data_IF_797850367556
#
_entry.id   IF_797850367556
#
_cell.length_a   1.000
_cell.length_b   1.000
_cell.length_c   1.000
_cell.angle_alpha   90.00
_cell.angle_beta   90.00
_cell.angle_gamma   90.00
#
_symmetry.space_group_name_H-M   'P 1'
#
loop_
_entity.id
_entity.type
_entity.pdbx_description
1 polymer ?
#
# COMPACT_ATOMS: atom_id res chain seq x y z
N UNK A 1 -19.83 -38.96 8.14
CA UNK A 1 -17.96 -38.54 8.55
C UNK A 1 -18.04 -38.31 7.14
N UNK A 2 -17.67 -38.71 6.18
CA UNK A 2 -17.23 -38.06 4.72
C UNK A 2 -17.70 -36.71 4.32
N UNK A 3 -18.88 -36.56 4.39
CA UNK A 3 -19.47 -35.04 3.84
C UNK A 3 -19.00 -34.24 4.96
N UNK A 4 -19.08 -34.33 5.93
CA UNK A 4 -18.91 -33.19 7.20
C UNK A 4 -16.80 -32.96 7.02
N UNK A 5 -16.29 -34.18 6.74
CA UNK A 5 -14.96 -33.89 6.17
C UNK A 5 -15.02 -32.59 4.86
N UNK A 6 -15.42 -33.35 4.04
CA UNK A 6 -15.80 -32.42 2.89
C UNK A 6 -16.32 -30.88 3.05
N UNK A 7 -17.08 -30.70 3.58
CA UNK A 7 -17.66 -29.68 4.32
C UNK A 7 -16.13 -28.31 5.09
N UNK A 8 -15.78 -29.46 5.88
CA UNK A 8 -14.50 -28.59 6.83
C UNK A 8 -13.80 -28.36 5.78
N UNK A 9 -12.99 -29.21 4.48
CA UNK A 9 -12.08 -28.60 4.01
C UNK A 9 -12.42 -27.80 2.91
N UNK A 10 -13.93 -27.70 2.26
CA UNK A 10 -14.29 -26.57 1.28
C UNK A 10 -14.35 -25.04 2.16
N UNK A 11 -14.48 -24.93 3.24
CA UNK A 11 -14.71 -24.21 4.70
C UNK A 11 -13.52 -23.19 4.39
N UNK A 12 -12.41 -24.18 4.54
CA UNK A 12 -10.61 -23.94 5.03
C UNK A 12 -10.13 -23.39 3.58
N UNK A 13 -10.71 -23.83 2.30
CA UNK A 13 -10.05 -23.33 1.09
C UNK A 13 -11.02 -21.98 0.56
N UNK A 14 -12.14 -21.39 1.42
CA UNK A 14 -12.79 -20.23 1.38
C UNK A 14 -12.56 -19.08 2.03
N UNK A 15 -11.44 -19.80 3.42
CA UNK A 15 -10.91 -18.58 4.20
C UNK A 15 -10.14 -17.55 3.21
N UNK A 16 -10.01 -16.14 3.17
CA UNK A 16 -9.40 -15.45 2.73
C UNK A 16 -8.31 -15.36 2.91
N UNK A 17 -6.78 -15.60 2.13
CA UNK A 17 -5.95 -16.06 3.22
C UNK A 17 -5.09 -14.44 2.89
N UNK A 18 -4.90 -14.25 4.79
CA UNK A 18 -4.25 -12.95 4.97
C UNK A 18 -2.54 -13.29 4.76
N UNK A 19 -2.59 -11.97 3.76
CA UNK A 19 -0.76 -12.10 3.37
C UNK A 19 -0.22 -11.24 3.76
N UNK A 20 0.90 -10.79 4.67
CA UNK A 20 1.67 -9.51 4.81
C UNK A 20 2.88 -8.84 3.86
N UNK A 21 2.18 -8.03 3.35
CA UNK A 21 3.13 -7.46 2.21
C UNK A 21 4.76 -7.28 2.74
N UNK A 22 5.58 -7.29 2.17
CA UNK A 22 6.82 -6.98 2.37
C UNK A 22 7.14 -5.41 1.18
N UNK A 23 6.98 -4.47 1.37
CA UNK A 23 7.08 -2.92 0.30
C UNK A 23 9.40 -2.54 0.48
N UNK A 24 9.40 -3.17 -0.95
CA UNK A 24 10.63 -2.28 -0.60
C UNK A 24 10.67 -0.84 -0.78
N UNK A 25 11.39 -0.46 -0.17
CA UNK A 25 11.26 1.39 -0.39
C UNK A 25 11.99 1.79 -1.08
N UNK A 26 11.65 2.40 -2.33
CA UNK A 26 12.41 3.02 -3.39
C UNK A 26 12.09 2.23 -4.66
N UNK A 27 12.06 1.27 -4.28
CA UNK A 27 11.50 -0.35 -5.18
C UNK A 27 12.93 -0.56 -5.40
N UNK A 28 13.82 -0.66 -6.75
CA UNK A 28 15.22 -0.75 -7.44
C UNK A 28 16.43 0.44 -7.18
N UNK A 29 15.90 1.54 -7.04
CA UNK A 29 16.57 2.26 -6.71
C UNK A 29 16.85 2.21 -4.96
N UNK A 30 16.55 1.86 -3.89
CA UNK A 30 16.43 1.18 -2.62
C UNK A 30 15.94 2.75 -2.42
N UNK A 31 16.94 3.63 -1.23
CA UNK A 31 16.79 4.22 0.22
C UNK A 31 18.16 4.89 0.01
N UNK A 32 17.91 5.98 -0.89
CA UNK A 32 19.45 7.24 -1.52
C UNK A 32 18.48 8.59 -1.93
N UNK A 33 19.70 8.72 -1.99
CA UNK A 33 19.31 10.68 -2.23
C UNK A 33 18.34 10.88 -3.06
N UNK A 34 18.64 9.93 -4.54
CA UNK A 34 18.15 9.85 -5.85
C UNK A 34 16.72 9.66 -5.81
N UNK A 35 16.35 8.94 -5.06
CA UNK A 35 14.92 8.22 -5.28
C UNK A 35 13.85 9.11 -4.91
N UNK A 36 12.47 9.14 -5.60
CA UNK A 36 11.44 9.67 -5.66
C UNK A 36 10.15 8.34 -4.51
N UNK A 37 10.25 8.96 -3.37
CA UNK A 37 9.20 8.28 -2.38
C UNK A 37 8.14 8.43 -2.07
N UNK A 38 7.54 9.72 -2.65
CA UNK A 38 6.07 10.45 -2.60
C UNK A 38 5.78 9.51 -3.68
N UNK A 39 6.02 9.40 -5.11
CA UNK A 39 5.50 8.81 -6.08
C UNK A 39 5.22 7.39 -5.95
N UNK A 40 6.78 6.95 -4.91
CA UNK A 40 6.74 5.32 -5.40
C UNK A 40 5.61 5.16 -3.91
N UNK A 41 5.36 6.06 -3.18
CA UNK A 41 4.43 5.71 -1.93
C UNK A 41 2.85 5.68 -2.41
N UNK A 42 2.97 6.51 -3.36
CA UNK A 42 1.75 6.57 -3.92
C UNK A 42 0.78 5.57 -4.79
N UNK A 43 1.43 4.61 -5.50
CA UNK A 43 1.94 3.31 -6.11
C UNK A 43 1.27 1.94 -4.79
N UNK A 44 1.81 2.50 -3.74
CA UNK A 44 1.79 1.22 -2.66
C UNK A 44 0.15 1.17 -1.93
N UNK A 45 -0.14 0.41 -1.16
CA UNK A 45 -1.35 0.17 0.20
C UNK A 45 -0.30 -0.59 1.47
N UNK A 46 -0.56 0.15 2.39
CA UNK A 46 0.01 0.15 3.58
C UNK A 46 -1.21 -0.53 4.64
N UNK A 47 -1.03 -1.79 4.81
CA UNK A 47 -2.02 -2.17 5.80
C UNK A 47 -0.96 -2.51 6.97
N UNK A 48 -1.63 -2.55 8.55
CA UNK A 48 -1.56 -3.36 9.62
C UNK A 48 -0.86 -4.97 9.22
N UNK A 49 0.32 -5.20 9.48
CA UNK A 49 0.90 -6.54 9.30
C UNK A 49 1.92 -6.94 8.37
N UNK A 50 1.91 -5.61 7.54
CA UNK A 50 2.99 -5.57 6.19
C UNK A 50 4.41 -4.88 6.85
N UNK A 51 5.16 -4.70 6.08
CA UNK A 51 6.54 -4.58 6.38
C UNK A 51 6.73 -3.54 5.31
N UNK A 52 8.39 -2.69 5.63
CA UNK A 52 8.43 -2.02 4.90
C UNK A 52 10.49 -2.14 5.04
N UNK A 53 10.91 -2.52 4.00
CA UNK A 53 12.36 -3.11 3.70
C UNK A 53 13.06 -1.76 3.27
N UNK A 54 13.88 -1.72 3.87
CA UNK A 54 14.72 -0.06 3.27
C UNK A 54 16.10 -0.97 2.74
N UNK A 55 16.44 -0.66 1.63
CA UNK A 55 18.20 -1.16 1.68
C UNK A 55 19.29 -0.22 1.26
N UNK A 56 19.93 0.47 1.52
CA UNK A 56 20.53 1.20 1.24
C UNK A 56 22.55 1.15 1.66
N UNK A 57 23.48 2.14 1.02
CA UNK A 57 24.74 1.92 2.05
C UNK A 57 24.98 2.75 2.76
N UNK A 58 24.88 1.56 4.00
CA UNK A 58 25.62 1.87 5.21
C UNK A 58 26.20 2.97 5.72
N UNK A 59 27.24 3.11 4.67
CA UNK A 59 28.71 4.44 4.95
C UNK A 59 27.79 5.75 4.68
N UNK A 60 26.81 6.30 4.28
CA UNK A 60 26.15 7.08 3.85
C UNK A 60 24.92 7.95 4.08
N UNK A 61 24.20 6.49 5.01
CA UNK A 61 22.85 6.86 5.21
C UNK A 61 22.58 5.60 6.13
N UNK A 62 21.16 5.69 7.03
CA UNK A 62 20.51 5.52 7.89
C UNK A 62 19.02 5.78 7.45
N UNK A 63 18.53 5.06 8.47
CA UNK A 63 16.51 5.40 8.05
C UNK A 63 16.32 5.95 9.75
N UNK A 64 15.90 6.95 10.24
CA UNK A 64 15.06 7.59 11.09
C UNK A 64 13.37 7.42 11.51
N UNK A 65 12.90 7.12 12.30
CA UNK A 65 11.30 7.33 12.19
C UNK A 65 11.46 8.34 12.95
N UNK A 66 10.51 9.48 12.69
CA UNK A 66 10.29 11.12 13.27
C UNK A 66 8.94 11.36 13.07
N UNK A 67 8.37 12.30 13.98
CA UNK A 67 7.65 12.94 14.30
C UNK A 67 6.98 13.57 12.51
N UNK A 68 5.70 13.84 12.77
CA UNK A 68 5.02 14.68 11.33
C UNK A 68 5.87 16.16 11.15
N UNK A 69 6.18 16.81 12.16
CA UNK A 69 6.76 18.05 12.49
C UNK A 69 8.32 17.97 12.06
N UNK A 70 9.03 17.07 12.72
CA UNK A 70 10.37 16.90 12.15
C UNK A 70 10.31 16.49 10.66
N UNK A 71 9.58 15.41 10.38
CA UNK A 71 9.45 14.92 9.05
C UNK A 71 9.54 16.56 8.29
N UNK A 72 8.65 17.07 8.28
CA UNK A 72 8.47 18.55 7.35
C UNK A 72 9.77 19.48 7.48
N UNK A 73 10.01 19.77 8.58
CA UNK A 73 10.90 20.49 9.10
C UNK A 73 12.53 19.79 8.57
N UNK A 74 12.51 18.27 7.99
CA UNK A 74 13.89 17.43 8.29
C UNK A 74 14.87 17.78 9.24
N UNK A 75 14.16 18.14 10.68
CA UNK A 75 15.08 17.85 11.69
C UNK A 75 14.97 17.20 12.14
N UNK A 76 16.52 16.54 12.52
CA UNK A 76 16.79 15.03 12.67
C UNK A 76 17.67 14.82 13.79
N UNK A 77 17.20 16.19 14.92
CA UNK A 77 17.93 15.59 16.43
C UNK A 77 17.07 14.90 16.94
N UNK A 78 15.30 14.37 16.47
CA UNK A 78 14.31 14.11 17.61
C UNK A 78 13.87 12.98 17.26
N UNK A 79 14.84 11.81 16.82
CA UNK A 79 14.42 10.55 16.13
C UNK A 79 13.74 9.69 17.34
N UNK A 80 12.38 9.09 16.95
CA UNK A 80 11.30 8.26 17.57
C UNK A 80 12.30 6.96 17.52
N UNK A 81 12.80 6.37 16.56
CA UNK A 81 13.65 5.35 16.65
C UNK A 81 14.57 5.50 15.46
N UNK A 82 15.78 4.60 15.63
CA UNK A 82 17.13 5.03 14.18
C UNK A 82 17.13 3.77 14.04
N UNK A 83 18.05 3.54 12.58
CA UNK A 83 18.28 2.41 12.35
C UNK A 83 19.03 2.21 11.49
N UNK A 84 20.26 1.54 11.60
CA UNK A 84 21.52 1.05 11.02
C UNK A 84 21.83 0.04 10.62
N UNK A 85 22.64 -0.19 9.92
CA UNK A 85 23.61 -1.30 9.21
C UNK A 85 22.84 -1.74 7.23
N UNK A 86 22.44 -1.25 7.00
CA UNK A 86 22.36 -0.83 5.41
C UNK A 86 21.11 -1.78 4.84
N UNK A 87 20.48 -2.45 5.57
CA UNK A 87 19.39 -3.32 5.38
C UNK A 87 18.54 -3.50 6.71
N UNK A 88 17.58 -2.85 6.54
CA UNK A 88 15.99 -2.58 7.64
C UNK A 88 15.10 -3.14 7.40
N UNK A 89 14.85 -3.86 7.97
CA UNK A 89 12.42 -4.21 8.08
C UNK A 89 12.10 -3.76 9.03
N UNK A 90 11.27 -3.15 8.90
CA UNK A 90 10.03 -2.16 10.06
C UNK A 90 8.48 -2.78 9.61
N UNK A 91 8.44 -3.78 11.05
CA UNK A 91 6.93 -4.03 10.83
C UNK A 91 5.91 -2.82 10.55
N UNK A 92 4.73 -2.75 10.37
CA UNK A 92 3.84 -1.64 10.18
C UNK A 92 2.85 -2.53 11.21
N UNK A 93 2.72 -2.15 12.57
CA UNK A 93 1.93 -3.15 13.37
C UNK A 93 0.78 -1.69 14.24
N UNK A 94 0.70 -0.43 13.93
CA UNK A 94 -0.37 0.35 13.78
C UNK A 94 -0.93 1.04 12.89
N UNK A 95 -2.20 1.43 12.81
CA UNK A 95 -2.71 1.77 11.71
C UNK A 95 -2.49 3.70 11.95
N UNK A 96 -2.00 4.20 10.42
CA UNK A 96 -2.19 5.72 11.07
C UNK A 96 -1.02 6.18 10.42
N UNK A 97 -0.59 7.69 10.29
CA UNK A 97 0.70 8.09 9.36
C UNK A 97 1.67 7.83 9.96
N UNK A 98 2.68 7.51 9.69
CA UNK A 98 4.24 7.39 9.68
C UNK A 98 5.24 7.85 8.51
N UNK A 99 6.35 8.63 9.28
CA UNK A 99 7.38 9.40 8.59
C UNK A 99 8.50 8.65 9.34
N UNK A 100 9.52 9.12 7.62
CA UNK A 100 10.95 8.28 7.73
C UNK A 100 11.37 9.41 7.18
N UNK A 101 12.63 9.67 7.41
CA UNK A 101 13.58 10.62 7.23
C UNK A 101 15.31 9.57 6.91
N UNK A 102 16.14 10.36 6.09
CA UNK A 102 17.67 9.78 6.52
C UNK A 102 18.05 11.26 7.36
N UNK A 103 18.76 10.91 8.47
CA UNK A 103 19.52 11.98 8.90
C UNK A 103 20.99 12.31 8.95
N UNK A 104 21.20 11.59 7.84
CA UNK A 104 22.16 12.49 7.20
C UNK A 104 22.61 13.56 6.79
N UNK A 105 22.99 14.92 7.25
CA UNK A 105 23.25 16.34 6.75
C UNK A 105 23.00 16.62 5.15
N UNK A 106 21.83 17.33 5.32
CA UNK A 106 21.19 17.90 3.90
C UNK A 106 20.52 16.27 2.94
N UNK A 107 20.37 15.09 3.24
CA UNK A 107 20.00 14.29 2.72
C UNK A 107 18.34 14.60 2.45
N UNK A 108 17.31 14.61 3.58
CA UNK A 108 16.46 14.80 4.37
C UNK A 108 15.44 15.62 3.45
N UNK A 109 16.26 17.30 3.12
CA UNK A 109 16.16 18.27 2.72
C UNK A 109 16.28 18.00 0.81
N UNK A 110 16.97 16.93 0.32
CA UNK A 110 17.41 16.90 -0.80
C UNK A 110 16.24 15.82 -1.21
N UNK A 111 15.41 15.64 -0.15
CA UNK A 111 13.82 14.45 -0.38
C UNK A 111 14.10 13.13 -0.12
N UNK A 112 14.71 12.86 0.84
CA UNK A 112 15.23 11.26 1.14
C UNK A 112 14.51 10.94 2.25
N UNK A 113 13.34 10.92 2.37
CA UNK A 113 12.23 11.09 3.14
C UNK A 113 10.95 10.28 2.79
N UNK A 114 10.24 9.35 3.67
CA UNK A 114 9.12 9.03 3.41
C UNK A 114 7.60 9.32 3.82
N UNK A 115 6.99 9.45 3.65
CA UNK A 115 5.47 9.48 4.53
C UNK A 115 4.66 8.47 3.63
N UNK A 116 4.14 7.84 4.83
CA UNK A 116 3.09 6.60 4.61
C UNK A 116 1.64 6.44 5.49
N UNK A 117 0.74 6.10 4.97
CA UNK A 117 -0.45 5.47 6.02
C UNK A 117 -0.74 4.30 5.45
N UNK A 118 -0.87 3.91 7.43
CA UNK A 118 -1.09 2.08 7.37
C UNK A 118 -2.49 2.48 7.47
N UNK A 119 -3.44 1.62 6.76
CA UNK A 119 -4.71 1.40 7.01
C UNK A 119 -4.78 0.12 8.15
N UNK A 120 -5.55 -0.19 8.80
CA UNK A 120 -6.55 -1.26 9.92
C UNK A 120 -6.09 -2.54 8.98
N UNK A 121 -6.03 -3.23 9.75
CA UNK A 121 -5.96 -5.23 9.05
C UNK A 121 -7.04 -5.15 9.41
N UNK A 122 -7.83 -5.57 7.82
CA UNK A 122 -9.10 -5.96 7.60
C UNK A 122 -10.01 -7.18 8.80
N UNK A 123 -10.20 -7.28 9.68
CA UNK A 123 -10.57 -8.20 10.41
C UNK A 123 -12.05 -8.52 10.48
N UNK A 124 -12.20 -9.19 9.26
CA UNK A 124 -13.44 -9.78 8.71
C UNK A 124 -14.09 -10.90 9.49
N UNK A 125 -14.93 -11.06 10.90
CA UNK A 125 -15.50 -12.02 11.54
C UNK A 125 -16.91 -11.81 10.41
N UNK A 126 -17.09 -12.59 9.77
CA UNK A 126 -18.57 -12.45 8.85
C UNK A 126 -19.12 -10.99 8.57
N UNK A 127 -19.76 -11.41 7.25
CA UNK A 127 -19.95 -10.06 6.24
C UNK A 127 -21.02 -8.82 7.06
N UNK A 128 -20.77 -7.89 7.14
CA UNK A 128 -22.03 -6.63 7.38
C UNK A 128 -21.36 -5.90 6.52
N UNK A 129 -22.44 -5.62 5.09
CA UNK A 129 -22.52 -4.55 3.73
C UNK A 129 -22.37 -3.06 5.02
N UNK A 130 -21.52 -2.38 3.82
CA UNK A 130 -21.28 -0.50 4.31
C UNK A 130 -22.52 -0.04 4.60
N UNK A 131 -23.40 0.28 5.36
CA UNK A 131 -24.12 1.66 5.41
C UNK A 131 -23.96 2.52 4.90
N UNK A 132 -24.33 3.13 4.01
CA UNK A 132 -24.16 4.46 3.38
C UNK A 132 -24.95 5.44 4.17
N UNK A 133 -24.73 6.63 4.47
CA UNK A 133 -24.64 7.56 5.32
C UNK A 133 -25.86 8.50 4.72
N UNK A 134 -27.09 8.57 5.31
CA UNK A 134 -28.29 9.05 4.65
C UNK A 134 -27.92 10.44 4.54
N UNK A 135 -27.75 11.25 3.87
CA UNK A 135 -27.86 12.49 4.25
C UNK A 135 -29.20 13.11 3.98
N UNK A 136 -29.55 14.26 4.84
CA UNK A 136 -30.78 15.07 5.58
C UNK A 136 -31.22 15.97 4.32
N UNK A 137 -31.94 16.34 3.37
CA UNK A 137 -32.52 16.84 2.36
C UNK A 137 -33.02 17.71 3.32
N UNK A 138 -33.02 19.42 2.62
CA UNK A 138 -33.72 20.30 3.06
C UNK A 138 -33.61 21.58 3.64
N UNK A 139 -33.26 22.14 2.42
CA UNK A 139 -33.84 24.07 2.59
C UNK A 139 -33.32 24.83 1.47
N UNK A 140 -34.05 25.33 0.10
CA UNK A 140 -33.38 26.46 -0.56
C UNK A 140 -34.54 27.62 0.07
N UNK A 141 -34.16 28.93 -0.25
CA UNK A 141 -33.52 29.47 -1.58
C UNK A 141 -33.28 31.13 -0.89
N UNK A 142 -32.93 32.31 -1.52
CA UNK A 142 -33.03 32.75 -3.01
C UNK A 142 -31.55 33.10 -3.48
N UNK A 143 -31.82 33.13 -5.25
CA UNK A 143 -31.32 33.71 -6.53
C UNK A 143 -30.67 35.03 -6.15
N UNK A 144 -29.05 34.95 -6.77
CA UNK A 144 -28.55 36.05 -7.02
C UNK A 144 -27.33 35.61 -8.54
N UNK A 145 -28.37 36.25 -9.49
CA UNK A 145 -27.51 36.30 -10.74
C UNK A 145 -26.63 37.26 -10.77
N UNK A 146 -25.46 37.14 -11.99
CA UNK A 146 -24.27 37.08 -12.10
C UNK A 146 -22.84 38.56 -12.66
N UNK A 147 -22.26 38.36 -12.58
CA UNK A 147 -21.28 39.14 -13.91
C UNK A 147 -20.60 37.97 -14.19
N UNK A 148 -20.47 38.41 -15.66
CA UNK A 148 -19.48 37.40 -16.49
C UNK A 148 -18.25 38.11 -16.46
N UNK A 149 -17.22 36.70 -16.83
CA UNK A 149 -16.29 36.86 -17.19
C UNK A 149 -15.55 36.08 -18.05
N UNK A 150 -15.02 36.00 -19.14
CA UNK A 150 -15.15 35.45 -20.42
C UNK A 150 -13.63 35.18 -20.63
N UNK A 151 -13.26 33.20 -21.03
CA UNK A 151 -12.40 33.43 -22.19
C UNK A 151 -11.24 32.57 -21.07
N UNK A 152 -10.43 31.61 -20.70
CA UNK A 152 -10.32 30.98 -22.66
C UNK A 152 -9.77 29.21 -22.01
N UNK A 153 -10.32 28.15 -22.99
CA UNK A 153 -9.51 27.03 -23.00
C UNK A 153 -8.48 26.43 -23.23
N UNK A 154 -7.87 25.86 -23.20
CA UNK A 154 -6.78 25.22 -24.04
C UNK A 154 -7.15 23.88 -24.84
N UNK A 155 -6.79 23.81 -26.36
CA UNK A 155 -6.90 22.29 -26.83
C UNK A 155 -6.66 20.98 -26.62
N UNK A 156 -7.41 19.98 -27.18
CA UNK A 156 -6.92 18.64 -26.48
C UNK A 156 -5.81 18.17 -27.23
N UNK A 157 -4.65 17.48 -27.17
CA UNK A 157 -4.21 16.59 -28.18
C UNK A 157 -5.00 15.54 -28.97
N UNK A 158 -4.10 15.23 -30.19
CA UNK A 158 -5.07 14.23 -31.17
C UNK A 158 -5.04 12.43 -30.87
N UNK A 159 -5.80 11.85 -31.14
CA UNK A 159 -5.87 10.24 -30.94
C UNK A 159 -5.56 9.81 -32.26
N UNK A 160 -4.17 8.84 -31.91
CA UNK A 160 -3.50 8.03 -32.85
C UNK A 160 -3.71 6.81 -32.34
N UNK A 161 -3.84 5.83 -33.12
CA UNK A 161 -4.88 4.41 -32.61
C UNK A 161 -3.39 3.49 -32.80
N UNK A 162 -4.01 2.33 -31.95
CA UNK A 162 -3.97 1.19 -32.32
C UNK A 162 -2.34 0.11 -32.10
N UNK A 163 -2.56 -0.87 -31.18
CA UNK A 163 -1.34 -2.12 -30.48
C UNK A 163 -1.92 -2.84 -29.78
N UNK A 164 -2.97 -3.85 -30.31
CA UNK A 164 -3.37 -4.96 -29.84
C UNK A 164 -2.33 -6.11 -30.37
N UNK A 165 -2.14 -6.20 -28.52
CA UNK A 165 -1.02 -7.92 -28.73
C UNK A 165 -1.63 -8.19 -28.00
N UNK A 166 -2.89 -8.95 -27.13
CA UNK A 166 -2.36 -10.92 -27.72
C UNK A 166 -1.14 -11.23 -26.59
N UNK A 167 -2.06 -12.56 -26.19
CA UNK A 167 -1.11 -13.28 -25.15
C UNK A 167 -2.03 -13.25 -23.70
N UNK A 168 -2.72 -14.40 -23.84
CA UNK A 168 -3.27 -15.16 -23.03
C UNK A 168 -2.32 -15.65 -22.26
N UNK A 169 -1.90 -15.62 -21.20
CA UNK A 169 -0.50 -17.11 -20.40
C UNK A 169 -1.10 -17.84 -19.88
N UNK A 170 -1.91 -18.56 -18.62
CA UNK A 170 -1.97 -19.49 -17.99
C UNK A 170 -0.55 -19.66 -17.59
N UNK A 171 -0.42 -19.46 -16.12
CA UNK A 171 0.06 -20.59 -15.76
C UNK A 171 -0.52 -20.92 -14.51
N UNK A 172 -1.73 -21.16 -14.07
CA UNK A 172 -2.23 -21.79 -13.34
C UNK A 172 -1.89 -23.41 -13.39
N UNK A 173 -0.41 -23.50 -12.46
CA UNK A 173 0.19 -24.83 -12.26
C UNK A 173 0.95 -25.14 -10.75
N UNK A 174 -0.48 -25.32 -9.88
CA UNK A 174 -0.03 -25.23 -8.39
C UNK A 174 -0.76 -26.06 -7.43
N UNK A 175 -1.64 -26.65 -7.99
CA UNK A 175 -2.71 -27.68 -7.10
C UNK A 175 -2.85 -28.87 -7.73
N UNK A 176 -2.15 -29.53 -7.09
CA UNK A 176 -2.58 -31.38 -8.20
C UNK A 176 -2.17 -32.52 -7.59
N UNK A 177 -1.84 -32.60 -5.97
CA UNK A 177 -1.71 -33.58 -5.49
C UNK A 177 -2.73 -33.12 -3.86
N UNK A 178 -3.24 -33.27 -3.65
CA UNK A 178 -4.61 -33.68 -2.81
C UNK A 178 -5.55 -34.61 -3.53
N UNK A 179 -6.02 -35.39 -4.58
CA UNK A 179 -6.63 -35.82 -4.89
C UNK A 179 -6.56 -37.35 -5.02
N UNK A 180 -5.59 -38.20 -4.84
CA UNK A 180 -4.94 -39.00 -4.96
C UNK A 180 -4.83 -40.43 -3.63
N UNK A 181 -5.25 -40.21 -2.84
CA UNK A 181 -5.04 -40.77 -1.23
C UNK A 181 -6.41 -40.92 -0.49
N UNK A 182 -7.72 -40.95 -1.05
CA UNK A 182 -9.32 -41.25 -0.90
C UNK A 182 -10.10 -42.34 -1.63
N UNK A 183 -9.00 -43.22 -2.24
CA UNK A 183 -9.65 -44.46 -3.36
C UNK A 183 -9.03 -45.54 -2.86
N UNK A 184 -8.44 -45.56 -1.62
CA UNK A 184 -8.06 -47.03 -1.21
C UNK A 184 -8.35 -47.53 0.32
N UNK A 185 -9.87 -47.13 0.60
CA UNK A 185 -10.43 -47.99 1.40
C UNK A 185 -12.33 -48.32 1.64
N UNK A 186 -12.25 -48.74 0.36
CA UNK A 186 -13.83 -49.14 -0.56
C UNK A 186 -13.67 -50.20 -1.09
N UNK A 187 -12.50 -51.06 -0.70
CA UNK A 187 -12.42 -52.88 -1.32
C UNK A 187 -12.11 -53.43 -0.15
#
# INVERSE_FOLDING_TARGET
>A
MAMAAAALFLLLLAAPAAYAAEHTVGGSTGWSTSGNYATWAAGQTFTVGDTLLFNYDSSTHSVDQVSQTDYTNCNTGNALQSYTGGKTTISLTTAGPLYFTCPTIGHCQQGMKLAITVAAASTTPGGTTPTTPSTPSGSSPPSGTPPSTTTSSPPPPPSGAAGSFGGMNHFMLGLSIVGAAMFAFMG
#
